data_IF_495138228534
#
_entry.id   IF_495138228534
#
_cell.length_a   1.000
_cell.length_b   1.000
_cell.length_c   1.000
_cell.angle_alpha   90.00
_cell.angle_beta   90.00
_cell.angle_gamma   90.00
#
_symmetry.space_group_name_H-M   'P 1'
#
loop_
_entity.id
_entity.type
_entity.pdbx_description
1 polymer ?
#
# COMPACT_ATOMS: atom_id res chain seq x y z
N UNK A 1 54.27 6.46 33.75
CA UNK A 1 53.05 6.19 34.45
C UNK A 1 52.27 7.21 33.24
N UNK A 2 52.69 8.19 32.63
CA UNK A 2 51.50 8.87 31.66
C UNK A 2 51.21 8.58 30.45
N UNK A 3 52.10 8.06 29.95
CA UNK A 3 51.51 7.38 28.44
C UNK A 3 50.50 6.38 28.51
N UNK A 4 50.74 5.31 29.58
CA UNK A 4 49.74 4.25 29.29
C UNK A 4 47.94 4.84 29.90
N UNK A 5 48.34 5.88 30.78
CA UNK A 5 46.78 6.47 31.15
C UNK A 5 46.02 7.28 29.56
N UNK A 6 46.87 8.26 29.33
CA UNK A 6 46.88 8.24 27.96
C UNK A 6 46.18 7.55 26.61
N UNK A 7 46.27 6.37 26.69
CA UNK A 7 46.33 5.66 25.61
C UNK A 7 44.84 5.19 25.95
N UNK A 8 44.82 5.01 27.84
CA UNK A 8 43.16 4.53 27.90
C UNK A 8 42.09 5.47 27.77
N UNK A 9 42.94 6.75 27.94
CA UNK A 9 41.74 7.85 27.83
C UNK A 9 41.21 7.92 26.41
N UNK A 10 42.11 7.84 25.12
CA UNK A 10 42.28 7.79 23.57
C UNK A 10 40.78 6.56 23.70
N UNK A 11 41.47 5.22 23.63
CA UNK A 11 40.65 3.96 23.56
C UNK A 11 38.96 4.45 23.95
N UNK A 12 39.21 4.82 25.24
CA UNK A 12 37.79 4.97 26.08
C UNK A 12 37.32 6.38 24.67
N UNK A 13 37.70 7.22 24.65
CA UNK A 13 36.77 8.42 23.91
C UNK A 13 37.20 7.70 22.68
N UNK A 14 37.62 6.65 21.72
CA UNK A 14 37.13 6.05 20.52
C UNK A 14 35.86 5.38 20.61
N UNK A 15 36.27 4.46 21.70
CA UNK A 15 35.06 3.40 21.96
C UNK A 15 33.49 4.71 21.80
N UNK A 16 33.60 5.37 23.18
CA UNK A 16 32.38 6.33 23.07
C UNK A 16 32.18 6.86 21.63
N UNK A 17 32.81 7.52 20.92
CA UNK A 17 32.76 8.01 19.80
C UNK A 17 32.20 6.39 19.24
N UNK A 18 32.49 5.59 18.87
CA UNK A 18 32.38 4.46 18.17
C UNK A 18 30.52 4.13 18.62
N UNK A 19 30.23 3.97 19.56
CA UNK A 19 29.19 3.80 19.90
C UNK A 19 27.98 4.70 19.24
N UNK A 20 28.49 6.42 19.14
CA UNK A 20 27.61 7.38 18.82
C UNK A 20 27.32 7.40 17.45
N UNK A 21 27.84 6.27 16.67
CA UNK A 21 28.02 6.16 15.30
C UNK A 21 26.88 4.85 14.63
N UNK A 22 26.62 4.41 15.67
CA UNK A 22 25.74 2.83 15.05
C UNK A 22 24.34 2.82 15.06
N UNK A 23 23.52 3.46 14.00
CA UNK A 23 22.34 3.45 13.63
C UNK A 23 21.62 2.00 13.60
N UNK A 24 21.34 1.74 14.38
CA UNK A 24 20.61 0.14 14.57
C UNK A 24 19.24 -0.07 14.55
N UNK A 25 18.90 1.31 13.42
CA UNK A 25 17.00 1.56 13.15
C UNK A 25 17.24 0.68 11.44
N UNK A 26 16.12 0.40 11.26
CA UNK A 26 15.98 -0.06 9.73
C UNK A 26 15.57 1.45 8.65
N UNK A 27 16.05 1.58 7.40
CA UNK A 27 15.40 2.62 6.73
C UNK A 27 14.14 3.31 6.55
N UNK A 28 13.51 4.13 6.33
CA UNK A 28 12.53 4.83 6.91
C UNK A 28 12.00 5.20 5.48
N UNK A 29 10.64 4.87 4.44
CA UNK A 29 10.30 5.43 3.13
C UNK A 29 9.04 6.67 3.37
N UNK A 30 9.03 7.40 2.80
CA UNK A 30 8.31 8.37 3.42
C UNK A 30 7.05 8.31 1.45
N UNK A 31 5.29 8.28 1.51
CA UNK A 31 5.05 8.27 0.38
C UNK A 31 3.70 9.24 0.38
N UNK A 32 4.02 9.79 -0.22
CA UNK A 32 2.32 10.55 -0.20
C UNK A 32 1.25 10.34 -1.05
N UNK A 33 0.36 9.92 -0.70
CA UNK A 33 -1.20 9.49 -1.92
C UNK A 33 -2.13 10.63 -1.91
N UNK A 34 -2.45 11.07 -2.99
CA UNK A 34 -3.49 11.61 -3.05
C UNK A 34 -5.12 10.95 -3.34
N UNK A 35 -6.08 10.85 -2.58
CA UNK A 35 -7.21 9.70 -3.14
C UNK A 35 -7.66 10.26 -3.97
N UNK A 36 -8.57 10.49 -5.25
CA UNK A 36 -8.90 11.53 -5.99
C UNK A 36 -10.36 10.31 -6.99
N UNK A 37 -11.52 11.17 -7.68
CA UNK A 37 -12.07 10.75 -8.65
C UNK A 37 -11.65 11.04 -9.50
N UNK A 38 -12.04 9.61 -10.69
CA UNK A 38 -11.33 10.35 -12.32
C UNK A 38 -12.28 9.35 -13.02
N UNK A 39 -12.31 10.07 -13.98
CA UNK A 39 -13.16 9.28 -15.24
C UNK A 39 -12.11 8.19 -15.89
N UNK A 40 -12.89 6.79 -15.87
CA UNK A 40 -11.98 6.03 -16.65
C UNK A 40 -12.90 4.93 -17.42
N UNK A 41 -12.39 4.20 -18.70
CA UNK A 41 -13.64 3.05 -19.32
C UNK A 41 -12.91 2.13 -19.54
N UNK A 42 -13.28 1.57 -18.02
CA UNK A 42 -12.74 0.03 -17.90
C UNK A 42 -13.07 -1.08 -18.79
N UNK A 43 -14.84 -0.97 -18.89
CA UNK A 43 -15.34 -1.49 -19.66
C UNK A 43 -16.26 -1.33 -21.18
N UNK A 44 -15.12 -0.54 -21.40
CA UNK A 44 -15.89 0.52 -22.81
C UNK A 44 -16.90 1.33 -22.15
N UNK A 45 -17.26 1.46 -21.10
CA UNK A 45 -18.30 2.57 -20.13
C UNK A 45 -17.24 3.44 -19.56
N UNK A 46 -17.33 4.92 -19.75
CA UNK A 46 -16.72 5.64 -18.82
C UNK A 46 -17.91 5.60 -17.37
N UNK A 47 -16.89 5.59 -16.30
CA UNK A 47 -17.61 5.39 -15.26
C UNK A 47 -16.63 6.54 -14.10
N UNK A 48 -16.84 6.95 -12.88
CA UNK A 48 -16.56 7.73 -12.32
C UNK A 48 -15.69 5.81 -11.03
N UNK A 49 -14.22 6.64 -11.03
CA UNK A 49 -13.00 5.68 -10.76
C UNK A 49 -12.66 6.40 -9.57
N UNK A 50 -12.15 5.55 -8.49
CA UNK A 50 -11.30 5.89 -7.24
C UNK A 50 -9.84 5.55 -7.39
N UNK A 51 -9.01 7.15 -7.96
CA UNK A 51 -7.66 6.87 -8.27
C UNK A 51 -7.10 7.02 -7.24
N UNK A 52 -5.22 6.77 -6.87
CA UNK A 52 -4.28 7.34 -6.27
C UNK A 52 -3.67 7.51 -7.32
N UNK A 53 -2.98 8.80 -6.68
CA UNK A 53 -1.81 9.51 -7.84
C UNK A 53 -2.22 9.35 -8.85
N UNK A 54 -3.84 9.59 -9.37
CA UNK A 54 -4.16 9.39 -10.60
C UNK A 54 -4.04 8.15 -11.24
N UNK A 55 -3.99 7.06 -10.26
CA UNK A 55 -3.79 5.94 -11.26
C UNK A 55 -4.71 4.49 -10.83
N UNK A 56 -5.11 4.21 -11.68
CA UNK A 56 -6.04 2.67 -11.54
C UNK A 56 -5.36 1.18 -12.25
N UNK A 57 -5.13 0.41 -11.53
CA UNK A 57 -4.84 0.66 -9.92
C UNK A 57 -4.04 1.07 -9.43
N UNK A 58 -4.04 1.44 -8.17
CA UNK A 58 -3.30 2.82 -7.29
C UNK A 58 -1.71 1.89 -7.41
N UNK A 59 -0.77 2.77 -7.40
CA UNK A 59 0.30 2.38 -7.09
C UNK A 59 1.07 1.58 -6.76
N UNK A 60 2.11 0.67 -7.21
CA UNK A 60 2.55 -0.47 -6.31
C UNK A 60 3.47 0.28 -5.58
N UNK A 61 3.32 -0.54 -4.24
CA UNK A 61 4.15 -0.39 -3.03
C UNK A 61 5.02 -1.43 -2.89
N UNK A 62 6.44 -1.52 -3.33
CA UNK A 62 7.46 -2.29 -3.23
C UNK A 62 8.44 -1.88 -1.77
N UNK A 63 8.41 -2.90 -0.84
CA UNK A 63 9.03 -2.54 0.39
C UNK A 63 9.97 -3.59 0.85
N UNK A 64 10.91 -3.87 1.11
CA UNK A 64 11.38 -5.15 2.16
C UNK A 64 11.22 -4.73 3.52
N UNK A 65 11.39 -6.64 3.81
CA UNK A 65 11.16 -6.84 5.39
C UNK A 65 11.53 -5.89 6.20
N UNK A 66 10.84 -5.39 7.58
CA UNK A 66 11.35 -5.26 8.29
C UNK A 66 11.61 -3.11 7.68
N UNK A 67 12.00 -2.84 7.03
CA UNK A 67 11.74 -1.25 6.57
C UNK A 67 10.12 -0.75 7.26
N UNK A 68 10.78 0.28 7.77
CA UNK A 68 10.03 1.65 8.50
C UNK A 68 9.02 2.28 6.87
N UNK A 69 7.44 2.42 7.06
CA UNK A 69 6.73 3.02 6.05
C UNK A 69 5.89 3.79 6.83
N UNK A 70 6.36 5.17 6.27
CA UNK A 70 5.31 6.86 6.65
C UNK A 70 4.27 7.16 5.54
N UNK A 71 3.26 6.80 5.36
CA UNK A 71 2.63 6.82 3.97
C UNK A 71 1.41 7.94 4.12
N UNK A 72 1.51 9.29 3.87
CA UNK A 72 0.93 10.39 4.24
C UNK A 72 -0.54 10.22 3.02
N UNK A 73 -1.51 9.71 3.45
CA UNK A 73 -2.60 9.87 2.57
C UNK A 73 -3.84 10.83 2.51
N UNK A 74 -3.83 11.46 1.33
CA UNK A 74 -4.57 12.97 1.25
C UNK A 74 -5.67 11.96 0.67
N UNK A 75 -7.13 12.62 1.14
CA UNK A 75 -8.23 12.63 0.89
C UNK A 75 -8.93 13.72 -0.01
N UNK A 76 -9.02 13.42 -0.91
CA UNK A 76 -10.06 14.39 -1.83
C UNK A 76 -11.64 13.93 -2.70
N UNK A 77 -11.78 13.02 -1.91
CA UNK A 77 -13.52 12.33 -2.39
C UNK A 77 -14.14 12.98 -1.65
N UNK A 78 -15.53 12.84 -1.91
CA UNK A 78 -16.58 13.17 -1.00
C UNK A 78 -17.09 12.61 0.02
N UNK A 79 -16.65 11.79 0.74
CA UNK A 79 -16.91 10.70 1.06
C UNK A 79 -15.41 10.53 2.10
N UNK A 80 -16.08 10.07 3.43
CA UNK A 80 -14.98 9.88 4.47
C UNK A 80 -14.44 8.30 3.64
N UNK A 81 -12.93 8.20 4.41
CA UNK A 81 -12.37 7.20 3.22
C UNK A 81 -11.09 6.91 4.05
N UNK A 82 -10.80 5.06 4.03
CA UNK A 82 -9.75 4.67 4.60
C UNK A 82 -9.57 3.94 4.09
N UNK A 83 -7.73 3.11 4.05
CA UNK A 83 -6.93 2.42 3.83
C UNK A 83 -6.76 1.05 4.47
N UNK A 84 -6.65 0.35 3.74
CA UNK A 84 -6.13 -1.42 4.79
C UNK A 84 -5.37 -2.35 3.91
N UNK A 85 -4.51 -2.16 4.39
CA UNK A 85 -2.80 -3.73 4.17
C UNK A 85 -2.92 -4.00 5.59
N UNK A 86 -3.03 -3.93 6.86
CA UNK A 86 -2.70 -4.24 7.88
C UNK A 86 -3.87 -3.89 9.23
N UNK A 87 -3.51 -2.37 9.11
CA UNK A 87 -4.76 -1.68 9.68
C UNK A 87 -5.38 -0.62 8.95
N UNK A 88 -6.27 0.32 9.59
CA UNK A 88 -7.74 0.69 8.57
C UNK A 88 -8.83 0.34 8.18
N UNK A 89 -9.28 -0.17 9.54
CA UNK A 89 -10.97 -0.74 9.50
C UNK A 89 -11.88 -0.20 10.11
N UNK A 90 -12.82 0.19 10.17
CA UNK A 90 -13.61 0.97 10.80
C UNK A 90 -14.00 0.25 12.36
N UNK A 91 -13.53 0.76 13.48
CA UNK A 91 -13.47 0.03 14.78
C UNK A 91 -12.18 0.51 15.23
N UNK A 92 -10.87 0.33 14.07
CA UNK A 92 -9.65 0.55 14.73
C UNK A 92 -9.17 2.06 14.27
N UNK A 93 -9.44 2.52 13.09
CA UNK A 93 -9.18 3.83 12.89
C UNK A 93 -10.57 4.41 12.38
N UNK A 94 -10.44 6.14 13.05
CA UNK A 94 -11.47 6.91 12.05
C UNK A 94 -11.64 7.08 10.71
N UNK A 95 -12.75 7.20 9.96
CA UNK A 95 -12.58 7.68 8.61
C UNK A 95 -11.73 9.04 8.26
N UNK A 96 -10.93 9.23 7.25
CA UNK A 96 -10.15 9.94 7.03
C UNK A 96 -11.31 11.35 6.12
N UNK A 97 -11.63 12.36 6.47
CA UNK A 97 -12.50 13.33 6.61
C UNK A 97 -12.46 13.78 5.14
N UNK A 98 -13.29 14.23 4.23
CA UNK A 98 -13.02 14.83 2.95
C UNK A 98 -12.01 15.91 3.20
N UNK A 99 -11.35 16.49 2.23
CA UNK A 99 -10.12 17.59 2.42
C UNK A 99 -8.96 17.21 3.28
N UNK A 100 -9.04 15.80 4.29
CA UNK A 100 -8.20 15.92 5.34
C UNK A 100 -7.20 14.91 4.91
N UNK A 101 -6.17 14.88 5.78
CA UNK A 101 -5.02 13.57 5.49
C UNK A 101 -4.56 12.76 7.07
N UNK A 102 -4.46 11.85 6.42
CA UNK A 102 -3.84 10.94 7.72
C UNK A 102 -2.73 10.10 7.62
N UNK A 103 -1.53 10.11 8.27
CA UNK A 103 0.03 9.20 7.92
C UNK A 103 -0.27 8.16 8.73
N UNK A 104 -0.36 7.32 7.97
CA UNK A 104 -0.20 6.04 8.55
C UNK A 104 1.36 5.77 8.26
N UNK A 105 1.92 4.60 9.81
CA UNK A 105 2.88 4.78 9.70
C UNK A 105 3.03 3.11 10.57
N UNK A 106 3.87 1.73 9.30
CA UNK A 106 4.05 1.03 9.72
C UNK A 106 5.09 0.29 9.39
N UNK A 107 5.82 -0.83 10.04
CA UNK A 107 6.82 -1.77 9.35
C UNK A 107 6.22 -2.67 9.05
N UNK A 108 6.91 -3.27 8.07
CA UNK A 108 6.87 -4.52 7.30
C UNK A 108 7.03 -5.91 8.18
N UNK A 109 7.90 -5.79 9.12
CA UNK A 109 8.45 -6.91 10.13
C UNK A 109 8.87 -7.52 9.59
N UNK A 110 8.53 -8.90 9.60
CA UNK A 110 8.69 -10.02 9.63
C UNK A 110 8.23 -11.17 8.18
N UNK A 111 7.35 -10.05 7.68
CA UNK A 111 6.41 -10.20 6.37
C UNK A 111 7.14 -10.36 5.22
N UNK A 112 6.87 -11.59 4.51
CA UNK A 112 7.36 -11.85 3.10
C UNK A 112 6.36 -12.35 2.02
N UNK A 113 6.32 -11.41 1.01
CA UNK A 113 5.23 -12.23 -0.26
C UNK A 113 4.55 -11.12 -0.46
N UNK A 114 3.31 -10.86 -1.45
CA UNK A 114 2.34 -10.29 -2.12
C UNK A 114 1.20 -10.20 -1.29
N UNK A 115 1.13 -8.89 -1.16
CA UNK A 115 -0.04 -8.62 -0.47
C UNK A 115 -0.61 -7.19 -1.21
N UNK A 116 -2.18 -6.58 -0.58
CA UNK A 116 -2.65 -5.99 -1.50
C UNK A 116 -3.23 -4.78 -0.48
N UNK A 117 -3.09 -3.81 -1.19
CA UNK A 117 -4.11 -2.65 -0.26
C UNK A 117 -5.38 -2.26 -0.76
N UNK A 118 -6.41 -2.07 -0.01
CA UNK A 118 -7.65 -1.67 -0.63
C UNK A 118 -8.51 -0.56 0.10
N UNK A 119 -9.60 0.10 0.02
CA UNK A 119 -10.36 0.83 0.51
C UNK A 119 -11.39 -0.04 1.37
N UNK A 120 -11.74 0.35 2.83
CA UNK A 120 -12.15 -0.49 3.72
C UNK A 120 -13.36 -0.04 4.15
N UNK A 121 -14.08 1.34 3.44
CA UNK A 121 -15.00 2.00 3.63
C UNK A 121 -15.73 2.02 2.88
N UNK A 122 -17.13 1.57 3.35
CA UNK A 122 -18.14 1.46 2.06
C UNK A 122 -18.27 0.49 1.20
N UNK A 123 -18.57 1.01 -0.13
CA UNK A 123 -18.57 -0.03 -1.75
C UNK A 123 -17.68 0.52 -2.33
N UNK A 124 -16.43 1.32 -1.49
CA UNK A 124 -15.45 2.18 -2.58
C UNK A 124 -14.20 1.49 -2.56
N UNK A 125 -13.93 0.09 -2.53
CA UNK A 125 -13.53 -1.06 -3.41
C UNK A 125 -13.60 -1.51 -4.50
N UNK A 126 -15.32 -1.34 -4.78
CA UNK A 126 -15.54 -1.61 -6.28
C UNK A 126 -15.36 -0.71 -6.67
N UNK A 127 -15.06 0.88 -6.74
CA UNK A 127 -14.87 1.32 -7.91
C UNK A 127 -13.68 1.88 -7.85
N UNK A 128 -12.64 0.80 -7.12
CA UNK A 128 -11.09 1.10 -7.23
C UNK A 128 -10.28 1.78 -5.92
N UNK A 129 -9.60 2.30 -5.77
CA UNK A 129 -8.55 2.51 -4.53
C UNK A 129 -7.89 1.79 -4.37
N UNK A 130 -7.61 0.00 -4.81
CA UNK A 130 -7.00 -0.97 -4.59
C UNK A 130 -5.49 -0.83 -5.39
N UNK A 131 -4.75 -1.63 -4.98
CA UNK A 131 -3.19 -1.61 -5.53
C UNK A 131 -2.87 -3.17 -4.59
N UNK A 132 -1.56 -2.94 -5.52
CA UNK A 132 -0.83 -4.29 -4.76
C UNK A 132 0.34 -3.41 -4.12
N UNK A 133 0.86 -4.15 -2.58
CA UNK A 133 1.82 -4.01 -2.00
C UNK A 133 2.85 -5.69 -1.68
N UNK A 134 3.87 -5.36 -2.50
CA UNK A 134 4.58 -6.34 -2.59
C UNK A 134 5.69 -6.44 -1.53
N UNK A 135 6.15 -7.23 -0.52
CA UNK A 135 7.24 -7.26 0.53
C UNK A 135 7.91 -8.34 0.33
N UNK A 136 9.47 -7.70 -0.27
CA UNK A 136 10.76 -8.62 -0.57
C UNK A 136 11.52 -9.04 0.55
N UNK A 137 12.03 -10.04 0.68
CA UNK A 137 12.99 -9.99 1.42
C UNK A 137 14.28 -9.43 1.57
N UNK A 138 14.91 -9.72 2.76
CA UNK A 138 16.33 -9.04 2.66
C UNK A 138 17.35 -9.89 2.21
N UNK A 139 18.48 -9.29 1.82
CA UNK A 139 19.40 -10.34 1.09
C UNK A 139 20.23 -11.38 2.40
N UNK A 140 20.04 -11.11 3.87
CA UNK A 140 20.45 -11.67 4.57
C UNK A 140 19.34 -12.66 5.19
N UNK A 141 17.79 -12.91 4.71
CA UNK A 141 17.49 -14.01 4.47
C UNK A 141 16.79 -14.96 2.94
N UNK A 142 17.54 -16.02 3.18
CA UNK A 142 17.25 -16.84 2.28
C UNK A 142 15.92 -17.27 2.20
N UNK A 143 15.59 -16.76 0.63
CA UNK A 143 14.35 -17.54 0.02
C UNK A 143 14.15 -19.20 -0.11
N UNK A 144 13.41 -19.95 0.37
CA UNK A 144 13.06 -21.64 0.18
C UNK A 144 13.46 -22.38 -1.60
N UNK A 145 13.58 -21.16 -2.48
CA UNK A 145 13.47 -21.53 -4.28
C UNK A 145 14.53 -20.60 -4.90
N UNK A 146 14.68 -20.89 -5.97
CA UNK A 146 15.90 -20.21 -6.86
C UNK A 146 15.50 -18.77 -6.96
N UNK A 147 16.09 -18.10 -7.34
CA UNK A 147 16.01 -16.77 -8.34
C UNK A 147 14.72 -17.18 -9.48
N UNK A 148 13.68 -16.42 -9.64
CA UNK A 148 12.98 -16.42 -10.40
C UNK A 148 13.54 -15.85 -12.00
N UNK A 149 13.35 -16.19 -13.29
CA UNK A 149 13.40 -15.12 -14.58
C UNK A 149 12.84 -13.75 -14.18
N UNK A 150 11.50 -13.75 -13.30
CA UNK A 150 11.38 -12.67 -13.81
C UNK A 150 9.88 -12.23 -11.99
N UNK A 151 9.76 -11.36 -12.50
CA UNK A 151 8.56 -10.91 -10.91
C UNK A 151 7.48 -9.70 -11.85
N UNK A 152 6.38 -10.75 -11.50
CA UNK A 152 4.87 -10.04 -11.99
C UNK A 152 3.84 -10.08 -11.24
N UNK A 153 3.53 -8.86 -10.53
CA UNK A 153 2.17 -8.66 -10.48
C UNK A 153 0.88 -8.61 -10.85
N UNK A 154 0.09 -9.62 -10.49
CA UNK A 154 -1.47 -9.98 -11.18
C UNK A 154 -2.50 -9.70 -10.04
N UNK A 155 -3.10 -8.42 -10.36
CA UNK A 155 -4.33 -8.19 -9.26
C UNK A 155 -5.29 -8.36 -10.18
N UNK A 156 -6.33 -9.28 -9.40
CA UNK A 156 -7.48 -10.07 -10.30
C UNK A 156 -8.81 -9.63 -9.55
N UNK A 157 -9.60 -8.94 -9.97
CA UNK A 157 -10.56 -8.59 -9.28
C UNK A 157 -12.40 -8.72 -10.16
N UNK A 158 -13.19 -8.77 -9.70
CA UNK A 158 -14.16 -8.37 -10.40
C UNK A 158 -14.75 -6.72 -10.59
N UNK A 159 -15.37 -6.28 -11.17
CA UNK A 159 -15.91 -5.14 -11.78
C UNK A 159 -17.32 -4.85 -12.32
N UNK A 160 -18.11 -3.38 -11.66
CA UNK A 160 -19.04 -3.75 -11.90
C UNK A 160 -19.25 -2.39 -12.65
N UNK A 161 -20.39 -2.26 -13.97
CA UNK A 161 -20.26 -1.07 -14.41
C UNK A 161 -21.25 -0.38 -13.80
N UNK A 162 -21.93 -0.37 -12.77
CA UNK A 162 -22.91 0.57 -11.86
C UNK A 162 -21.93 1.09 -10.98
N UNK A 163 -22.25 2.11 -10.70
CA UNK A 163 -21.72 3.18 -9.54
C UNK A 163 -21.58 2.50 -8.35
N UNK A 164 -20.59 2.79 -7.69
CA UNK A 164 -20.44 1.67 -6.27
C UNK A 164 -21.63 2.64 -5.38
N UNK A 165 -21.86 4.23 -5.40
CA UNK A 165 -23.15 4.58 -4.55
C UNK A 165 -24.71 4.00 -5.20
N UNK A 166 -24.64 3.83 -6.26
CA UNK A 166 -26.04 3.31 -6.57
C UNK A 166 -25.99 1.27 -6.12
N UNK A 167 -24.67 0.51 -6.12
CA UNK A 167 -24.77 -0.54 -5.73
C UNK A 167 -24.93 -0.39 -4.30
N UNK A 168 -24.73 0.74 -3.44
CA UNK A 168 -24.63 1.01 -1.99
C UNK A 168 -26.21 0.91 -1.12
N UNK A 169 -26.77 1.95 -2.28
CA UNK A 169 -28.23 2.31 -2.25
C UNK A 169 -28.86 1.06 -2.14
N UNK A 170 -28.41 -0.02 -3.05
CA UNK A 170 -29.44 -0.93 -3.72
C UNK A 170 -29.30 -1.77 -2.21
N UNK A 171 -28.54 -2.45 -1.69
CA UNK A 171 -27.67 -2.63 -0.80
C UNK A 171 -28.68 -2.24 0.63
N UNK A 172 -28.72 -0.84 0.82
CA UNK A 172 -29.18 -0.46 1.88
C UNK A 172 -30.93 -0.60 1.91
N UNK A 173 -31.53 -0.41 0.41
CA UNK A 173 -32.56 -1.04 0.76
C UNK A 173 -33.15 -2.43 0.99
N UNK A 174 -32.31 -3.18 1.04
CA UNK A 174 -32.27 -4.36 1.39
C UNK A 174 -32.62 -5.79 0.20
N UNK A 175 -31.53 -5.16 -1.00
CA UNK A 175 -31.64 -5.83 -2.14
C UNK A 175 -30.50 -6.32 -2.40
N UNK A 176 -30.54 -7.90 -3.00
CA UNK A 176 -29.05 -8.48 -3.12
C UNK A 176 -28.18 -7.54 -4.45
N UNK A 177 -26.62 -7.43 -4.33
CA UNK A 177 -26.11 -7.08 -5.37
C UNK A 177 -26.27 -8.34 -6.71
N UNK A 178 -26.02 -7.18 -7.67
CA UNK A 178 -26.48 -7.98 -8.87
C UNK A 178 -24.81 -8.81 -8.85
N UNK A 179 -24.74 -10.03 -10.43
CA UNK A 179 -23.82 -10.35 -10.67
C UNK A 179 -22.51 -8.83 -11.34
N UNK A 180 -21.55 -9.21 -11.01
CA UNK A 180 -20.48 -8.54 -12.00
C UNK A 180 -20.33 -8.41 -13.31
N UNK A 181 -20.41 -7.17 -13.85
CA UNK A 181 -20.10 -7.36 -15.26
C UNK A 181 -18.57 -7.62 -15.89
N UNK A 182 -17.37 -8.65 -15.36
CA UNK A 182 -16.49 -8.97 -15.51
C UNK A 182 -15.60 -9.08 -14.87
N UNK A 183 -14.21 -9.32 -15.40
CA UNK A 183 -13.41 -9.64 -14.17
C UNK A 183 -12.37 -8.98 -15.08
N UNK A 184 -11.43 -8.07 -14.18
CA UNK A 184 -10.17 -7.64 -14.44
C UNK A 184 -8.79 -8.29 -13.92
N UNK A 185 -7.70 -8.25 -14.76
CA UNK A 185 -6.22 -8.45 -14.89
C UNK A 185 -5.68 -7.17 -14.48
N UNK A 186 -4.84 -6.74 -13.43
CA UNK A 186 -4.54 -5.22 -13.58
C UNK A 186 -5.09 -4.35 -14.18
N UNK A 187 -6.63 -4.37 -14.10
CA UNK A 187 -7.36 -2.92 -14.08
C UNK A 187 -7.66 -3.52 -15.47
N UNK A 188 -7.68 -3.99 -16.38
CA UNK A 188 -7.60 -4.23 -17.68
C UNK A 188 -9.07 -5.59 -18.02
N UNK A 189 -9.71 -5.61 -19.08
CA UNK A 189 -10.47 -6.72 -19.30
C UNK A 189 -10.25 -7.56 -20.74
N UNK A 190 -8.82 -6.69 -20.97
CA UNK A 190 -8.10 -7.53 -22.10
C UNK A 190 -6.36 -7.56 -21.67
N UNK A 191 -5.96 -8.40 -20.58
CA UNK A 191 -4.83 -8.81 -20.29
C UNK A 191 -3.83 -9.21 -21.78
N UNK A 192 -2.70 -8.55 -22.25
CA UNK A 192 -1.67 -9.32 -22.85
C UNK A 192 -0.50 -9.70 -21.96
N UNK A 193 -0.17 -10.54 -21.46
CA UNK A 193 0.86 -11.31 -20.62
C UNK A 193 2.34 -11.18 -21.38
N UNK A 194 2.70 -10.61 -21.79
CA UNK A 194 4.31 -10.66 -22.15
C UNK A 194 5.13 -10.70 -21.31
N UNK A 195 5.47 -11.65 -21.26
CA UNK A 195 6.50 -12.16 -20.33
C UNK A 195 8.27 -11.58 -20.60
N UNK A 196 8.47 -10.61 -20.94
CA UNK A 196 9.31 -9.73 -20.98
C UNK A 196 9.93 -8.97 -20.03
#
# INVERSE_FOLDING_TARGET
MGKAVMLQWVIGLLALLGVSQVDAEDPYFYYTWTVTYGTRSILRVPQQVILINDQFPGPKLEVVTNNNIVLNLINKLDQPFLLTWWDGVLGTNCPILPNSNYTYKFQAKDQIGSYTYFPSTLLHKAAGGFGALNIYHRTVIPIPYGYPHGDFTLLIGDWYKTSHKTLQQSLDSGKPLPFPDGVLINGQTQSTFSGE
#
